data_IF_822668843966
#
_entry.id   IF_822668843966
#
_cell.length_a   1.000
_cell.length_b   1.000
_cell.length_c   1.000
_cell.angle_alpha   90.00
_cell.angle_beta   90.00
_cell.angle_gamma   90.00
#
_symmetry.space_group_name_H-M   'P 1'
#
loop_
_entity.id
_entity.type
_entity.pdbx_description
1 polymer ?
#
# COMPACT_ATOMS: atom_id res chain seq x y z
N UNK A 1 -9.20 -5.45 30.46
CA UNK A 1 -10.34 -4.90 29.62
C UNK A 1 -10.90 -5.27 28.58
N UNK A 2 -12.13 -5.87 28.47
CA UNK A 2 -12.64 -7.42 28.25
C UNK A 2 -12.82 -6.89 27.02
N UNK A 3 -12.37 -8.11 25.88
CA UNK A 3 -12.32 -8.01 24.58
C UNK A 3 -13.98 -8.29 23.98
N UNK A 4 -14.24 -7.31 23.83
CA UNK A 4 -15.78 -7.45 22.98
C UNK A 4 -15.62 -7.90 21.30
N UNK A 5 -15.46 -9.18 20.97
CA UNK A 5 -15.44 -9.87 19.82
C UNK A 5 -16.63 -9.59 19.60
N UNK A 6 -16.61 -8.66 18.36
CA UNK A 6 -18.29 -8.36 17.32
C UNK A 6 -18.93 -9.37 17.03
N UNK A 7 -20.25 -9.82 17.54
CA UNK A 7 -21.24 -11.08 17.55
C UNK A 7 -21.33 -11.73 16.28
N UNK A 8 -20.94 -10.97 15.01
CA UNK A 8 -20.78 -11.58 13.87
C UNK A 8 -19.33 -12.24 13.38
N UNK A 9 -18.17 -12.01 14.06
CA UNK A 9 -17.22 -12.56 13.52
C UNK A 9 -17.09 -13.77 14.54
N UNK A 10 -17.80 -13.65 15.80
CA UNK A 10 -17.83 -14.88 17.11
C UNK A 10 -18.83 -15.58 16.36
N UNK A 11 -19.86 -15.42 15.50
CA UNK A 11 -20.38 -16.35 15.04
C UNK A 11 -19.83 -17.42 13.37
N UNK A 12 -18.89 -16.61 12.87
CA UNK A 12 -17.83 -16.98 11.89
C UNK A 12 -16.93 -17.97 12.54
N UNK A 13 -16.36 -17.66 13.70
CA UNK A 13 -15.35 -18.51 14.42
C UNK A 13 -16.19 -19.73 14.84
N UNK A 14 -17.00 -19.70 15.85
CA UNK A 14 -17.98 -20.32 16.42
C UNK A 14 -18.40 -21.39 15.61
N UNK A 15 -19.47 -20.90 14.82
CA UNK A 15 -20.53 -21.73 13.87
C UNK A 15 -20.12 -22.19 12.74
N UNK A 16 -19.20 -21.53 12.24
CA UNK A 16 -18.72 -21.41 10.82
C UNK A 16 -17.19 -22.17 11.05
N UNK A 17 -16.44 -22.59 11.61
CA UNK A 17 -14.92 -22.97 11.90
C UNK A 17 -14.31 -21.40 11.25
N UNK A 18 -14.71 -20.56 10.75
CA UNK A 18 -13.30 -19.26 10.02
C UNK A 18 -13.00 -18.46 11.32
N UNK A 19 -11.87 -18.77 12.05
CA UNK A 19 -10.83 -18.02 12.54
C UNK A 19 -9.90 -17.38 12.56
N UNK A 20 -9.59 -17.34 10.93
CA UNK A 20 -8.78 -15.84 10.31
C UNK A 20 -9.69 -14.57 10.09
N UNK A 21 -8.73 -13.89 10.48
CA UNK A 21 -9.22 -12.48 10.90
C UNK A 21 -9.52 -11.84 9.12
N UNK A 22 -8.85 -12.17 8.91
CA UNK A 22 -8.57 -11.48 6.79
C UNK A 22 -9.64 -12.02 6.09
N UNK A 23 -9.52 -13.26 6.29
CA UNK A 23 -10.95 -14.31 5.81
C UNK A 23 -11.98 -13.86 6.28
N UNK A 24 -12.27 -13.45 7.57
CA UNK A 24 -13.60 -12.97 8.19
C UNK A 24 -13.66 -11.74 7.48
N UNK A 25 -13.05 -10.70 7.58
CA UNK A 25 -12.85 -9.60 6.84
C UNK A 25 -13.17 -9.35 5.57
N UNK A 26 -12.67 -10.27 4.59
CA UNK A 26 -13.60 -10.67 2.99
C UNK A 26 -14.52 -11.02 2.83
N UNK A 27 -15.22 -12.08 3.95
CA UNK A 27 -16.18 -12.47 3.90
C UNK A 27 -17.68 -11.12 4.47
N UNK A 28 -17.61 -10.49 5.00
CA UNK A 28 -18.02 -9.40 6.03
C UNK A 28 -18.55 -8.13 4.47
N UNK A 29 -17.41 -8.07 3.46
CA UNK A 29 -17.08 -6.97 2.49
C UNK A 29 -17.99 -7.75 1.64
N UNK A 30 -17.67 -8.83 1.09
CA UNK A 30 -18.68 -9.59 0.33
C UNK A 30 -20.03 -9.47 0.32
N UNK A 31 -20.39 -9.74 1.65
CA UNK A 31 -21.38 -9.52 1.92
C UNK A 31 -22.60 -8.57 2.22
N UNK A 32 -21.47 -7.12 2.41
CA UNK A 32 -21.97 -5.65 2.78
C UNK A 32 -22.27 -5.24 1.15
N UNK A 33 -21.98 -5.96 0.07
CA UNK A 33 -22.77 -5.52 -1.17
C UNK A 33 -23.99 -5.98 -1.29
N UNK A 34 -24.49 -6.90 -0.82
CA UNK A 34 -25.97 -7.52 -0.97
C UNK A 34 -26.57 -7.10 0.38
N UNK A 35 -26.15 -7.50 1.44
CA UNK A 35 -26.66 -6.79 3.01
C UNK A 35 -26.87 -5.40 3.50
N UNK A 36 -25.91 -4.66 2.71
CA UNK A 36 -25.80 -2.98 3.08
C UNK A 36 -24.05 -2.49 4.18
N UNK A 37 -23.75 -1.52 4.59
CA UNK A 37 -23.04 -1.41 5.53
C UNK A 37 -22.92 -2.25 6.77
N UNK A 38 -23.39 -2.79 6.97
CA UNK A 38 -23.40 -3.34 8.69
C UNK A 38 -24.07 -4.84 8.70
N UNK A 39 -22.81 -5.64 8.78
CA UNK A 39 -23.65 -7.54 8.87
C UNK A 39 -23.64 -7.46 10.03
N UNK A 40 -24.99 -7.97 10.86
CA UNK A 40 -25.47 -8.59 11.92
C UNK A 40 -25.29 -10.51 12.04
N UNK A 41 -25.41 -10.72 12.76
CA UNK A 41 -25.80 -12.30 12.84
C UNK A 41 -27.04 -13.25 12.15
N UNK A 42 -28.17 -11.99 12.06
CA UNK A 42 -29.30 -12.32 11.29
C UNK A 42 -29.11 -12.70 10.44
N UNK A 43 -28.25 -11.82 9.47
CA UNK A 43 -27.71 -11.83 7.97
C UNK A 43 -27.09 -12.96 7.48
N UNK A 44 -26.31 -13.58 8.75
CA UNK A 44 -25.42 -14.40 8.38
C UNK A 44 -26.12 -15.74 8.39
N UNK A 45 -27.09 -16.31 9.24
CA UNK A 45 -28.37 -17.19 9.83
C UNK A 45 -29.10 -17.19 8.50
N UNK A 46 -29.30 -16.36 7.64
CA UNK A 46 -30.11 -15.70 6.34
C UNK A 46 -29.23 -16.09 4.95
N UNK A 47 -27.98 -16.02 5.12
CA UNK A 47 -26.82 -16.42 4.17
C UNK A 47 -26.54 -18.05 4.35
N UNK A 48 -26.87 -18.81 5.55
CA UNK A 48 -26.59 -20.09 5.77
C UNK A 48 -25.54 -20.49 5.98
N UNK A 49 -25.09 -21.80 6.98
CA UNK A 49 -23.57 -22.16 6.85
C UNK A 49 -22.75 -22.24 5.79
N UNK A 50 -23.49 -23.23 5.28
CA UNK A 50 -22.92 -24.01 3.73
C UNK A 50 -22.53 -22.74 2.66
N UNK A 51 -24.02 -22.05 2.72
CA UNK A 51 -23.66 -20.50 1.89
C UNK A 51 -22.54 -19.72 1.96
N UNK A 52 -22.19 -19.19 3.88
CA UNK A 52 -20.66 -18.67 4.08
C UNK A 52 -19.56 -19.80 4.08
N UNK A 53 -19.57 -21.06 3.60
CA UNK A 53 -18.31 -22.41 3.72
C UNK A 53 -17.73 -21.68 2.18
N UNK A 54 -19.08 -21.66 1.26
CA UNK A 54 -18.58 -21.28 -0.37
C UNK A 54 -18.25 -19.95 -0.34
N UNK A 55 -18.78 -19.22 0.32
CA UNK A 55 -17.79 -17.84 0.00
C UNK A 55 -16.67 -17.67 0.65
N UNK A 56 -16.80 -18.24 1.68
CA UNK A 56 -14.99 -18.47 2.16
C UNK A 56 -14.37 -19.10 1.59
N UNK A 57 -14.63 -19.91 0.78
CA UNK A 57 -13.50 -20.97 -0.36
C UNK A 57 -13.28 -19.86 -1.44
N UNK A 58 -14.23 -19.31 -1.55
CA UNK A 58 -14.46 -18.05 -2.69
C UNK A 58 -13.39 -16.92 -2.38
N UNK A 59 -14.00 -16.26 -1.26
CA UNK A 59 -12.68 -14.97 -0.46
C UNK A 59 -11.75 -15.62 -1.01
N UNK A 60 -11.00 -17.12 -0.36
CA UNK A 60 -9.85 -17.52 0.11
C UNK A 60 -8.99 -17.42 -1.50
N UNK A 61 -10.01 -17.87 -2.95
CA UNK A 61 -9.15 -18.29 -3.91
C UNK A 61 -9.45 -16.64 -4.48
N UNK A 62 -10.03 -15.27 -4.36
CA UNK A 62 -10.00 -14.26 -4.83
C UNK A 62 -9.17 -13.15 -3.72
N UNK A 63 -8.86 -13.87 -2.99
CA UNK A 63 -7.26 -13.49 -1.49
C UNK A 63 -6.44 -13.54 -2.03
N UNK A 64 -5.93 -15.06 -3.04
CA UNK A 64 -4.91 -15.45 -3.72
C UNK A 64 -4.87 -14.77 -4.56
N UNK A 65 -5.65 -14.90 -5.64
CA UNK A 65 -5.73 -13.55 -6.72
C UNK A 65 -5.56 -12.10 -6.38
N UNK A 66 -5.23 -11.72 -4.99
CA UNK A 66 -5.23 -10.22 -4.34
C UNK A 66 -4.17 -9.12 -4.80
N UNK A 67 -3.80 -9.25 -6.65
CA UNK A 67 -3.62 -7.96 -6.77
C UNK A 67 -4.69 -6.67 -7.41
N UNK A 68 -5.59 -7.74 -7.57
CA UNK A 68 -6.76 -6.91 -7.83
C UNK A 68 -7.63 -6.28 -7.21
N UNK A 69 -7.76 -6.70 -5.56
CA UNK A 69 -8.48 -5.69 -4.92
C UNK A 69 -7.50 -4.76 -4.23
N UNK A 70 -6.15 -4.97 -4.27
CA UNK A 70 -5.63 -3.38 -3.16
C UNK A 70 -6.06 -2.19 -4.32
N UNK A 71 -6.49 -2.72 -5.86
CA UNK A 71 -6.37 -1.23 -6.67
C UNK A 71 -7.56 -0.31 -6.48
N UNK A 72 -8.15 -0.56 -5.18
CA UNK A 72 -9.58 0.17 -4.92
C UNK A 72 -9.10 1.01 -3.47
N UNK A 73 -8.15 0.68 -2.83
CA UNK A 73 -7.27 1.34 -1.49
C UNK A 73 -5.95 2.07 -1.99
N UNK A 74 -6.21 3.21 -2.68
CA UNK A 74 -5.16 4.38 -3.00
C UNK A 74 -4.97 5.62 -2.61
N UNK A 75 -3.98 6.26 -2.14
CA UNK A 75 -3.74 7.71 -2.13
C UNK A 75 -3.17 7.89 -3.48
N UNK A 76 -3.00 9.64 -3.66
CA UNK A 76 -2.63 9.82 -4.58
C UNK A 76 -1.35 11.13 -4.07
N UNK A 77 -0.08 10.11 -4.84
CA UNK A 77 1.34 10.88 -5.02
C UNK A 77 1.31 11.66 -6.28
N UNK A 78 1.38 12.93 -5.30
CA UNK A 78 2.15 14.27 -6.07
C UNK A 78 3.58 14.10 -6.34
N UNK A 79 3.77 13.90 -7.76
CA UNK A 79 5.18 13.87 -7.85
C UNK A 79 6.14 15.02 -8.71
N UNK A 80 6.67 15.56 -7.94
CA UNK A 80 7.72 16.68 -8.52
C UNK A 80 8.54 16.47 -9.11
N UNK A 81 9.37 17.06 -10.20
CA UNK A 81 10.37 17.45 -11.04
C UNK A 81 10.75 18.58 -11.02
N UNK A 82 11.51 19.35 -10.23
CA UNK A 82 11.90 20.82 -10.50
C UNK A 82 12.49 20.91 -11.55
N UNK A 83 13.40 20.01 -11.45
CA UNK A 83 14.33 20.33 -13.20
C UNK A 83 14.41 20.39 -14.23
N UNK A 84 13.04 19.80 -14.58
CA UNK A 84 12.14 19.70 -15.45
C UNK A 84 10.94 20.60 -15.37
N UNK A 85 10.13 21.01 -14.02
CA UNK A 85 9.08 22.18 -14.35
C UNK A 85 8.30 21.19 -14.57
N UNK A 86 8.05 19.66 -13.81
CA UNK A 86 6.97 19.13 -14.64
C UNK A 86 6.32 18.25 -12.91
N UNK A 87 5.02 18.08 -12.99
CA UNK A 87 4.19 17.69 -11.37
C UNK A 87 3.57 17.05 -12.07
N UNK A 88 2.79 15.91 -11.47
CA UNK A 88 1.55 14.59 -11.90
C UNK A 88 1.20 14.17 -10.59
N UNK A 89 0.19 13.36 -10.70
CA UNK A 89 -0.10 12.59 -9.77
C UNK A 89 -0.31 11.32 -9.84
N UNK A 90 0.17 9.99 -9.58
CA UNK A 90 -0.08 8.74 -9.93
C UNK A 90 -0.78 7.82 -8.77
N UNK A 91 -1.49 7.23 -8.52
CA UNK A 91 -2.08 6.01 -7.69
C UNK A 91 -1.21 5.73 -7.09
N UNK A 92 -1.60 5.55 -5.84
CA UNK A 92 -0.39 4.51 -4.87
C UNK A 92 -1.65 3.67 -3.93
N UNK A 93 -1.17 2.36 -4.31
CA UNK A 93 -1.93 1.51 -4.13
C UNK A 93 -1.60 0.99 -2.73
N UNK A 94 -2.82 -0.05 -2.67
CA UNK A 94 -2.44 -0.46 -1.08
C UNK A 94 -1.16 -1.59 -1.30
N UNK A 95 0.07 -1.68 -0.83
CA UNK A 95 1.14 -2.64 -0.92
C UNK A 95 1.98 -2.52 -1.61
N UNK A 96 2.02 -1.29 -2.65
CA UNK A 96 2.77 -1.00 -3.63
C UNK A 96 3.87 -0.40 -2.87
N UNK A 97 5.13 0.02 -3.14
CA UNK A 97 6.37 1.10 -3.06
C UNK A 97 6.20 2.39 -3.84
N UNK A 98 6.85 3.55 -3.74
CA UNK A 98 6.63 4.14 -4.48
C UNK A 98 7.75 3.96 -5.92
N UNK A 99 8.70 3.63 -5.60
CA UNK A 99 9.13 2.41 -6.71
C UNK A 99 8.19 1.81 -7.43
N UNK A 100 7.00 0.98 -7.47
CA UNK A 100 6.09 0.69 -8.01
C UNK A 100 5.11 1.16 -8.66
N UNK A 101 4.61 2.36 -8.01
CA UNK A 101 4.24 3.14 -8.82
C UNK A 101 4.81 3.79 -9.87
N UNK A 102 6.15 4.24 -9.86
CA UNK A 102 7.18 4.32 -10.83
C UNK A 102 7.39 3.38 -12.05
N UNK A 103 7.02 2.29 -11.50
CA UNK A 103 7.29 1.29 -12.52
C UNK A 103 5.77 0.72 -12.72
N UNK A 104 4.48 0.57 -12.61
CA UNK A 104 3.21 0.74 -13.05
C UNK A 104 3.03 1.52 -14.92
N UNK A 105 2.00 1.31 -15.20
CA UNK A 105 2.60 1.11 -16.73
C UNK A 105 2.14 3.12 -17.38
N UNK A 106 1.22 3.58 -16.52
CA UNK A 106 1.43 5.19 -16.61
C UNK A 106 2.87 5.68 -15.54
N UNK A 107 3.34 5.76 -14.62
CA UNK A 107 4.53 5.40 -13.58
C UNK A 107 5.53 5.02 -14.60
N UNK A 108 5.57 4.27 -15.86
CA UNK A 108 6.91 4.30 -16.21
C UNK A 108 6.58 5.17 -17.44
N UNK A 109 6.12 5.96 -18.18
CA UNK A 109 5.89 6.24 -19.14
C UNK A 109 6.31 8.05 -18.25
N UNK A 110 5.54 8.29 -17.32
CA UNK A 110 6.14 9.79 -16.99
C UNK A 110 7.33 9.90 -15.89
N UNK A 111 7.90 8.92 -15.56
CA UNK A 111 8.91 8.77 -14.17
C UNK A 111 10.24 7.77 -14.99
N UNK A 112 10.10 7.06 -16.48
CA UNK A 112 10.72 6.23 -16.47
C UNK A 112 12.29 6.61 -16.44
N UNK A 113 12.67 7.93 -16.77
CA UNK A 113 13.63 8.85 -17.34
C UNK A 113 14.26 9.09 -15.74
N UNK A 114 13.79 9.33 -14.74
CA UNK A 114 14.00 10.32 -13.56
C UNK A 114 14.39 9.05 -12.04
N UNK A 115 13.27 7.74 -12.81
CA UNK A 115 13.50 7.24 -11.61
C UNK A 115 13.90 5.18 -11.86
N UNK A 116 15.45 5.04 -11.55
CA UNK A 116 15.30 3.59 -12.46
C UNK A 116 15.35 2.26 -11.50
N UNK A 117 15.04 2.62 -10.47
CA UNK A 117 15.26 1.87 -9.31
C UNK A 117 15.80 -0.12 -9.82
N UNK A 118 17.13 -0.02 -10.42
CA UNK A 118 17.83 -0.73 -11.04
C UNK A 118 18.01 -2.46 -9.76
N UNK A 119 17.90 -1.90 -8.56
CA UNK A 119 18.45 -3.37 -8.32
C UNK A 119 16.61 -3.99 -7.65
N UNK A 120 15.41 -3.76 -8.79
CA UNK A 120 14.23 -4.05 -7.97
C UNK A 120 13.79 -4.02 -7.00
N UNK A 121 14.35 -3.22 -5.80
CA UNK A 121 13.94 -2.98 -4.09
C UNK A 121 14.74 -3.47 -3.73
N UNK A 122 15.86 -4.08 -3.99
CA UNK A 122 16.47 -5.23 -2.68
C UNK A 122 17.51 -4.50 -2.01
N UNK A 123 17.51 -3.00 -1.63
CA UNK A 123 18.14 -2.08 -0.83
C UNK A 123 19.54 -2.11 -1.00
N UNK A 124 19.96 -2.49 -2.47
CA UNK A 124 21.46 -2.62 -3.20
C UNK A 124 21.83 -1.31 -4.20
N UNK A 125 21.01 -0.71 -4.17
CA UNK A 125 21.58 0.83 -4.97
C UNK A 125 20.59 1.80 -4.58
N UNK A 126 21.10 2.99 -5.32
CA UNK A 126 20.17 4.50 -4.48
C UNK A 126 19.34 5.03 -5.72
N UNK A 127 18.94 4.33 -7.20
CA UNK A 127 18.79 4.79 -8.19
C UNK A 127 17.35 4.88 -8.02
N UNK A 128 16.26 5.07 -6.58
CA UNK A 128 15.07 4.89 -6.67
C UNK A 128 15.09 6.16 -5.62
N UNK A 129 15.68 7.03 -5.06
CA UNK A 129 16.24 8.00 -4.61
C UNK A 129 14.68 8.94 -4.20
N UNK A 130 14.61 9.27 -3.38
CA UNK A 130 13.58 10.96 -3.84
C UNK A 130 13.47 11.54 -2.48
N UNK A 131 13.00 12.60 -2.04
CA UNK A 131 12.80 13.30 -0.70
C UNK A 131 11.07 13.28 -0.49
N UNK A 132 11.11 12.71 0.25
CA UNK A 132 9.73 13.03 0.76
C UNK A 132 9.19 14.16 1.75
N UNK A 133 7.99 14.59 1.50
CA UNK A 133 7.52 15.54 2.24
C UNK A 133 7.44 15.44 3.56
N UNK A 134 7.15 16.83 4.62
CA UNK A 134 7.38 16.64 5.57
C UNK A 134 6.29 15.39 6.41
N UNK A 135 5.09 15.25 6.00
CA UNK A 135 3.82 14.67 6.20
C UNK A 135 3.90 13.23 6.35
N UNK A 136 4.56 13.02 5.08
CA UNK A 136 4.79 11.67 4.50
C UNK A 136 6.08 10.87 5.60
N UNK A 137 6.95 12.18 5.92
CA UNK A 137 8.12 11.36 6.35
C UNK A 137 8.15 11.16 8.06
N UNK A 138 7.03 11.92 8.70
CA UNK A 138 6.76 11.81 10.12
C UNK A 138 5.75 10.35 10.34
N UNK A 139 5.04 9.98 9.13
CA UNK A 139 4.44 8.67 9.18
C UNK A 139 5.11 7.22 9.19
N UNK A 140 6.24 7.55 7.90
CA UNK A 140 6.84 6.44 7.72
C UNK A 140 7.79 6.29 8.93
N UNK A 141 8.52 4.42 9.17
CA UNK A 141 9.61 4.60 10.03
C UNK A 141 10.86 5.02 9.82
N UNK A 142 11.95 5.54 10.11
CA UNK A 142 12.97 5.93 10.13
C UNK A 142 13.94 4.92 8.91
N UNK A 143 14.92 5.33 7.75
CA UNK A 143 15.60 4.33 7.51
C UNK A 143 16.72 3.51 8.65
N UNK A 144 16.56 2.48 7.78
CA UNK A 144 17.24 1.89 8.60
C UNK A 144 18.95 1.82 8.03
N UNK A 145 19.83 1.28 8.76
CA UNK A 145 21.42 1.23 8.70
C UNK A 145 21.25 0.86 7.07
N UNK A 146 20.83 -0.20 6.36
CA UNK A 146 21.32 -0.47 5.19
C UNK A 146 20.86 0.42 3.69
N UNK A 147 19.82 1.17 4.26
CA UNK A 147 19.11 2.30 3.61
C UNK A 147 19.70 3.65 3.87
N UNK A 148 20.43 4.09 4.71
CA UNK A 148 21.41 5.04 5.02
C UNK A 148 22.02 5.09 4.43
N UNK A 149 23.21 3.57 4.25
CA UNK A 149 24.83 2.96 3.57
C UNK A 149 24.20 3.58 2.23
N UNK A 150 23.54 3.60 1.55
CA UNK A 150 22.51 3.27 0.42
C UNK A 150 22.47 5.12 -0.03
N UNK A 151 22.00 5.78 0.95
CA UNK A 151 21.67 7.15 0.58
C UNK A 151 22.59 8.03 0.70
N UNK A 152 23.93 7.56 1.60
CA UNK A 152 25.10 8.33 1.58
C UNK A 152 25.66 8.28 0.14
N UNK A 153 25.55 7.07 -0.79
CA UNK A 153 25.73 7.27 -2.19
C UNK A 153 24.80 7.93 -3.21
N UNK A 154 23.64 8.47 -2.91
CA UNK A 154 23.08 8.93 -3.79
C UNK A 154 23.22 10.43 -4.26
N UNK A 155 22.16 10.90 -5.12
CA UNK A 155 22.60 12.33 -5.67
C UNK A 155 22.28 13.31 -4.92
N UNK A 156 22.83 14.67 -4.04
CA UNK A 156 22.61 15.32 -3.32
C UNK A 156 21.73 15.47 -1.71
N UNK A 157 21.94 13.94 -1.36
CA UNK A 157 21.28 13.10 0.31
C UNK A 157 21.04 14.44 0.76
N UNK A 158 19.52 14.50 1.47
CA UNK A 158 18.79 15.08 2.27
C UNK A 158 18.35 15.17 3.36
N UNK A 159 18.04 15.49 4.74
CA UNK A 159 17.41 14.49 5.93
C UNK A 159 15.88 13.85 5.23
N UNK A 160 15.27 14.81 4.35
CA UNK A 160 14.23 13.81 3.75
C UNK A 160 14.21 12.69 2.85
N UNK A 161 15.31 12.52 2.52
CA UNK A 161 15.98 11.46 1.24
C UNK A 161 15.03 10.16 2.04
N UNK A 162 14.41 9.50 1.18
CA UNK A 162 14.23 7.94 1.53
C UNK A 162 14.40 6.90 0.02
N UNK A 163 14.81 6.27 -0.01
CA UNK A 163 14.81 5.07 -1.13
C UNK A 163 13.31 4.90 -1.23
N UNK A 164 12.62 4.89 -2.94
CA UNK A 164 11.17 4.75 -2.82
C UNK A 164 10.78 3.71 -2.99
N UNK A 165 11.80 2.33 -2.96
CA UNK A 165 11.35 0.98 -3.04
C UNK A 165 11.47 0.65 -1.20
N UNK A 166 11.41 1.29 -0.45
CA UNK A 166 11.20 1.00 1.24
C UNK A 166 10.29 1.97 1.42
N UNK A 167 9.38 2.53 0.87
CA UNK A 167 8.06 3.41 1.00
C UNK A 167 7.17 2.85 0.86
N UNK A 168 6.54 1.84 1.86
CA UNK A 168 5.40 1.04 0.94
C UNK A 168 3.90 1.45 1.53
N UNK A 169 2.86 1.83 0.60
CA UNK A 169 1.50 1.84 1.32
C UNK A 169 1.00 1.00 2.14
N UNK A 170 0.94 0.95 3.43
CA UNK A 170 0.74 -0.30 4.88
C UNK A 170 -0.84 0.39 4.60
N UNK A 171 -1.73 -0.82 5.56
CA UNK A 171 -3.19 -0.33 6.09
C UNK A 171 -3.31 0.70 6.96
N UNK A 172 -1.77 0.76 7.99
CA UNK A 172 -1.93 1.46 8.66
C UNK A 172 -1.26 3.15 8.24
N UNK A 173 -0.94 3.08 7.15
CA UNK A 173 -0.25 4.18 6.76
C UNK A 173 -1.53 4.92 6.00
N UNK A 174 -2.41 4.33 5.34
CA UNK A 174 -3.43 4.75 4.50
C UNK A 174 -4.55 5.29 5.25
N UNK A 175 -4.51 4.60 7.29
CA UNK A 175 -5.62 5.12 7.64
C UNK A 175 -5.38 6.64 8.19
N UNK A 176 -3.95 6.97 8.37
CA UNK A 176 -3.40 8.16 8.67
C UNK A 176 -3.25 9.42 7.58
N UNK A 177 -3.19 8.82 6.33
CA UNK A 177 -3.68 9.98 5.24
C UNK A 177 -4.85 10.18 4.72
N UNK A 178 -5.59 11.52 5.06
CA UNK A 178 -7.19 11.57 4.54
C UNK A 178 -6.69 12.08 2.88
N UNK A 179 -7.91 11.23 2.91
CA UNK A 179 -8.21 11.26 1.01
C UNK A 179 -7.81 12.49 0.00
N UNK A 180 -7.78 13.44 0.59
CA UNK A 180 -8.28 14.94 -0.20
C UNK A 180 -6.66 15.45 0.30
N UNK A 181 -5.76 15.03 1.00
CA UNK A 181 -4.44 15.49 1.06
C UNK A 181 -3.43 14.81 0.03
N UNK A 182 -2.63 15.98 -0.72
CA UNK A 182 -2.12 15.01 -1.43
C UNK A 182 -0.31 15.06 -1.02
N UNK A 183 0.12 13.53 -0.79
CA UNK A 183 1.57 13.25 -0.47
C UNK A 183 2.66 13.66 -1.54
N UNK A 184 3.47 14.72 -1.34
CA UNK A 184 4.57 15.16 -2.35
C UNK A 184 5.91 14.28 -2.08
N UNK A 185 6.15 13.58 -3.25
CA UNK A 185 7.24 12.84 -3.33
C UNK A 185 8.22 13.89 -4.74
N UNK A 186 9.26 14.48 -4.01
CA UNK A 186 10.41 15.11 -5.32
C UNK A 186 11.22 14.24 -5.50
N UNK A 187 11.62 14.19 -6.88
CA UNK A 187 12.38 13.42 -7.86
C UNK A 187 13.81 14.76 -7.63
N UNK A 188 14.58 13.82 -7.06
CA UNK A 188 16.38 14.66 -7.57
C UNK A 188 16.72 14.80 -8.94
N UNK A 189 17.75 16.01 -9.32
CA UNK A 189 17.85 16.48 -10.01
C UNK A 189 18.34 15.14 -11.27
N UNK A 190 19.07 14.40 -10.55
CA UNK A 190 19.90 13.69 -11.08
C UNK A 190 19.95 11.99 -10.54
N UNK A 191 20.11 10.56 -10.97
CA UNK A 191 20.42 9.49 -10.09
C UNK A 191 21.60 8.97 -10.46
N UNK A 192 22.37 9.13 -9.01
CA UNK A 192 23.74 8.39 -8.94
C UNK A 192 23.92 6.82 -9.31
N UNK A 193 24.50 6.46 -10.20
CA UNK A 193 24.58 5.08 -10.78
C UNK A 193 25.39 4.70 -10.05
N UNK A 194 25.92 3.87 -9.38
CA UNK A 194 27.27 3.83 -8.66
C UNK A 194 28.16 2.38 -9.58
N UNK A 195 27.73 1.88 -10.68
CA UNK A 195 27.98 0.84 -11.56
C UNK A 195 28.33 1.62 -13.12
N UNK A 196 28.48 2.72 -13.01
CA UNK A 196 28.67 3.52 -14.34
C UNK A 196 29.92 4.57 -13.80
#
# INVERSE_FOLDING_TARGET
MSSHSDPASAFLKEQVGIDDENLQAGIFVALQTVYGKQIEVSHLKSFGIEGLKALAESVKLEQRDRPLRHHRLSRMLHFRIPHHKSEFDLPWRLGDSILDVAKSPDGAVLLGEYMEGTCGGQKSCCTCHVYLDEKLLSLVPPPDKGELDMLDLAYEPKMESRLGCQIRLTPDLLQQIDDDSPIIVTIPADVNNVWT
#
